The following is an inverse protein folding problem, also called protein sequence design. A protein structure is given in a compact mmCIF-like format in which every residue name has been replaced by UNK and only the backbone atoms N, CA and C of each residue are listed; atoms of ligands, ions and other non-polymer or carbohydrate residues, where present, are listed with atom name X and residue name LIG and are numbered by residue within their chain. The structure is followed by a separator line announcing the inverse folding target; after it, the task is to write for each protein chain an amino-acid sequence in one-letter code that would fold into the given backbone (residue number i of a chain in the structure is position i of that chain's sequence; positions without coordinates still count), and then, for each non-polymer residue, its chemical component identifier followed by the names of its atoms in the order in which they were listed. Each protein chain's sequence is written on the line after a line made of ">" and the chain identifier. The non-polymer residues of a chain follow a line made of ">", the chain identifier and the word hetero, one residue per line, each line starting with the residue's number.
data_IF_616340013147
#
_entry.id   IF_616340013147
#
_cell.length_a   1.000
_cell.length_b   1.000
_cell.length_c   1.000
_cell.angle_alpha   90.00
_cell.angle_beta   90.00
_cell.angle_gamma   90.00
#
_symmetry.space_group_name_H-M   'P 1'
#
loop_
_entity.id
_entity.type
_entity.pdbx_description
1 polymer ?
#
# COMPACT_ATOMS: atom_id res chain seq x y z
N UNK A 1 41.56 36.37 -25.19
CA UNK A 1 41.68 36.28 -23.72
C UNK A 1 40.73 36.86 -22.95
N UNK A 2 40.07 35.75 -22.28
CA UNK A 2 40.84 34.48 -21.06
C UNK A 2 40.16 34.12 -19.84
N UNK A 3 39.30 33.35 -19.54
CA UNK A 3 39.50 32.76 -18.70
C UNK A 3 39.47 33.57 -16.94
N UNK A 4 38.72 33.19 -16.09
CA UNK A 4 37.67 31.73 -15.67
C UNK A 4 36.84 31.68 -14.98
N UNK A 5 36.45 30.46 -14.48
CA UNK A 5 34.99 29.92 -13.79
C UNK A 5 35.83 29.42 -12.47
N UNK A 6 34.77 29.53 -11.51
CA UNK A 6 34.53 28.16 -10.82
C UNK A 6 33.53 28.01 -10.05
N UNK A 7 32.22 27.45 -10.24
CA UNK A 7 31.57 26.02 -9.33
C UNK A 7 31.14 26.21 -8.09
N UNK A 8 29.93 26.34 -8.29
CA UNK A 8 29.53 25.59 -6.54
C UNK A 8 28.46 25.13 -7.10
N UNK A 9 28.15 23.04 -7.08
CA UNK A 9 27.24 22.69 -7.44
C UNK A 9 26.57 21.93 -6.27
N UNK A 10 25.33 21.00 -6.46
CA UNK A 10 24.84 20.07 -6.28
C UNK A 10 24.96 19.71 -4.24
N UNK A 11 24.25 19.76 -3.79
CA UNK A 11 23.82 19.08 -2.62
C UNK A 11 22.55 19.12 -2.08
N UNK A 12 21.81 17.55 -3.05
CA UNK A 12 20.53 17.84 -2.79
C UNK A 12 19.88 16.44 -3.23
N UNK A 13 20.77 15.08 -3.57
CA UNK A 13 20.67 13.76 -4.10
C UNK A 13 20.96 12.43 -3.03
N UNK A 14 21.62 13.16 -1.97
CA UNK A 14 22.49 12.15 -1.25
C UNK A 14 21.36 11.57 0.52
N UNK A 15 20.64 11.65 0.58
CA UNK A 15 19.93 11.91 1.80
C UNK A 15 18.84 10.52 1.64
N UNK A 16 18.28 10.42 0.33
CA UNK A 16 17.31 9.35 0.06
C UNK A 16 17.51 8.09 -0.07
N UNK A 17 18.89 7.54 -0.32
CA UNK A 17 19.77 6.50 -0.31
C UNK A 17 19.85 5.91 1.12
N UNK A 18 19.86 6.31 2.06
CA UNK A 18 20.56 5.87 3.59
C UNK A 18 19.15 4.96 4.42
N UNK A 19 18.43 5.06 4.18
CA UNK A 19 16.87 4.62 4.84
C UNK A 19 17.22 2.96 4.82
N UNK A 20 17.77 2.62 4.02
CA UNK A 20 18.09 1.07 4.23
C UNK A 20 18.90 0.33 4.54
N UNK A 21 19.73 0.98 5.36
CA UNK A 21 20.95 0.41 5.93
C UNK A 21 21.66 -0.52 6.94
N UNK A 22 20.45 0.21 7.66
CA UNK A 22 20.72 -0.47 9.24
C UNK A 22 19.86 -1.17 10.26
N UNK A 23 19.02 -1.93 9.55
CA UNK A 23 18.33 -2.47 10.03
C UNK A 23 18.76 -4.18 10.47
N UNK A 24 20.11 -4.37 10.24
CA UNK A 24 20.59 -5.93 10.35
C UNK A 24 22.16 -5.54 10.72
N UNK A 25 21.91 -5.36 12.58
CA UNK A 25 22.57 -6.05 13.52
C UNK A 25 22.75 -5.62 14.95
N UNK A 26 21.67 -6.59 15.94
CA UNK A 26 22.58 -6.42 17.04
C UNK A 26 21.71 -8.03 17.93
N UNK A 27 22.75 -8.68 17.77
CA UNK A 27 22.86 -9.80 18.33
C UNK A 27 23.35 -9.79 19.43
N UNK A 28 22.82 -9.94 20.79
CA UNK A 28 23.18 -10.87 22.13
C UNK A 28 24.01 -10.10 22.39
N UNK A 29 24.12 -9.23 23.86
CA UNK A 29 24.87 -9.60 24.84
C UNK A 29 24.27 -9.17 26.30
N UNK A 30 23.74 -9.74 27.61
CA UNK A 30 23.37 -9.58 28.90
C UNK A 30 25.11 -10.05 29.72
N UNK A 31 24.59 -8.51 30.29
CA UNK A 31 25.06 -9.28 31.93
C UNK A 31 24.20 -8.83 33.08
N UNK A 32 23.78 -9.70 33.37
CA UNK A 32 23.39 -10.25 34.95
C UNK A 32 23.40 -8.73 36.02
N UNK A 33 22.03 -8.82 36.90
CA UNK A 33 21.61 -8.71 37.94
C UNK A 33 20.99 -8.74 38.70
N UNK A 34 21.76 -9.53 40.80
CA UNK A 34 20.90 -9.99 41.59
C UNK A 34 19.92 -9.29 42.17
N UNK A 35 18.53 -10.65 42.44
CA UNK A 35 17.70 -9.76 43.55
C UNK A 35 17.59 -11.08 44.72
N UNK A 36 17.44 -10.20 45.73
CA UNK A 36 17.34 -10.88 47.19
C UNK A 36 15.74 -10.84 47.51
N UNK A 37 15.90 -11.88 47.79
CA UNK A 37 14.34 -12.28 49.20
C UNK A 37 13.33 -11.77 49.41
N UNK A 38 12.21 -12.03 49.91
CA UNK A 38 11.80 -12.07 50.88
C UNK A 38 10.34 -12.94 50.80
N UNK A 39 10.02 -14.32 51.52
CA UNK A 39 8.88 -14.77 52.13
C UNK A 39 7.17 -14.83 51.96
N UNK A 40 6.44 -15.24 51.92
CA UNK A 40 6.24 -16.24 52.98
C UNK A 40 4.95 -17.14 52.11
N UNK A 41 4.49 -18.26 52.25
CA UNK A 41 4.16 -19.41 53.48
C UNK A 41 2.43 -19.91 53.08
N UNK A 42 2.07 -20.96 53.06
CA UNK A 42 0.86 -21.55 52.92
C UNK A 42 0.95 -22.35 52.54
N UNK A 43 1.12 -24.10 53.33
CA UNK A 43 0.75 -25.51 52.75
C UNK A 43 -0.08 -25.92 53.87
N UNK A 44 -1.35 -26.54 53.49
CA UNK A 44 -2.22 -27.72 53.21
C UNK A 44 -2.71 -28.69 51.94
N UNK A 45 -2.49 -29.84 51.73
CA UNK A 45 -2.71 -31.13 52.56
C UNK A 45 -3.59 -31.98 51.54
N UNK A 46 -2.65 -33.30 51.07
CA UNK A 46 -2.96 -34.06 50.42
C UNK A 46 -3.90 -35.53 51.85
N UNK A 47 -4.27 -36.32 51.07
CA UNK A 47 -3.82 -37.56 50.49
C UNK A 47 -4.64 -38.38 49.49
N UNK A 48 -3.83 -39.61 48.90
CA UNK A 48 -4.39 -40.93 48.34
C UNK A 48 -5.28 -41.40 47.28
N UNK A 49 -4.98 -42.20 46.17
CA UNK A 49 -4.12 -43.03 45.92
C UNK A 49 -4.30 -43.96 44.73
N UNK A 50 -3.35 -44.96 44.06
CA UNK A 50 -3.44 -45.89 43.21
C UNK A 50 -4.02 -46.59 41.98
N UNK A 51 -4.02 -46.90 40.89
CA UNK A 51 -2.20 -46.92 40.53
C UNK A 51 -2.35 -48.41 39.30
N UNK A 52 -1.34 -47.96 38.67
CA UNK A 52 -0.79 -49.35 38.04
C UNK A 52 -0.63 -49.44 36.32
N UNK A 53 -0.13 -49.33 35.37
CA UNK A 53 0.75 -50.20 34.95
C UNK A 53 1.24 -50.64 33.55
N UNK A 54 2.19 -50.25 32.68
CA UNK A 54 2.91 -50.94 31.83
C UNK A 54 3.78 -50.38 30.83
N UNK A 55 4.59 -50.74 30.42
CA UNK A 55 5.85 -50.22 29.76
C UNK A 55 6.32 -51.83 29.14
N UNK A 56 7.25 -51.78 28.02
CA UNK A 56 8.15 -51.93 26.90
C UNK A 56 8.44 -51.65 25.72
N UNK A 57 9.55 -51.43 24.90
CA UNK A 57 10.89 -52.04 25.07
C UNK A 57 11.23 -52.90 23.48
N UNK A 58 12.30 -51.99 22.83
CA UNK A 58 13.15 -52.81 21.78
C UNK A 58 12.74 -53.56 20.42
N UNK A 59 13.39 -53.26 19.27
CA UNK A 59 13.66 -54.41 18.53
C UNK A 59 13.85 -53.89 16.65
N UNK A 60 14.45 -53.25 16.19
CA UNK A 60 15.50 -54.00 15.44
C UNK A 60 15.13 -54.86 14.06
N UNK A 61 15.49 -54.02 12.40
CA UNK A 61 16.55 -55.03 11.87
C UNK A 61 15.64 -55.44 10.49
N UNK A 62 15.77 -54.99 9.28
CA UNK A 62 16.05 -55.74 8.54
C UNK A 62 16.54 -55.57 6.97
N UNK A 63 17.43 -55.24 6.65
CA UNK A 63 17.38 -55.20 5.03
C UNK A 63 17.79 -56.11 3.96
N UNK A 64 17.31 -56.36 2.77
CA UNK A 64 18.04 -56.96 1.33
C UNK A 64 17.24 -56.37 0.26
N UNK A 65 17.76 -56.07 -1.08
CA UNK A 65 19.19 -56.03 -1.21
C UNK A 65 18.54 -56.37 -3.28
N UNK A 66 19.72 -55.35 -3.97
CA UNK A 66 18.79 -55.89 -5.29
C UNK A 66 20.01 -55.19 -6.58
N UNK A 67 21.15 -55.65 -7.36
CA UNK A 67 22.17 -55.04 -7.87
C UNK A 67 21.65 -54.93 -9.29
N UNK A 68 22.41 -54.70 -10.12
CA UNK A 68 23.45 -54.16 -11.07
C UNK A 68 23.70 -53.35 -12.34
N UNK A 69 24.45 -52.68 -12.73
CA UNK A 69 25.48 -52.19 -14.01
C UNK A 69 25.52 -51.31 -14.65
N UNK A 70 26.61 -50.47 -15.11
CA UNK A 70 26.38 -49.63 -16.07
C UNK A 70 27.53 -50.02 -17.23
N UNK A 71 27.53 -49.71 -18.35
CA UNK A 71 28.67 -48.51 -18.50
C UNK A 71 28.29 -47.70 -19.92
N UNK A 72 28.91 -46.37 -20.09
CA UNK A 72 29.84 -45.78 -21.13
C UNK A 72 28.90 -44.66 -22.24
N UNK A 73 29.14 -43.62 -22.44
CA UNK A 73 29.25 -42.51 -23.22
C UNK A 73 29.51 -41.27 -23.06
N UNK A 74 31.10 -40.13 -23.33
CA UNK A 74 31.31 -39.45 -23.95
C UNK A 74 30.77 -38.05 -23.46
N UNK A 75 31.82 -36.90 -23.55
CA UNK A 75 32.01 -35.64 -23.43
C UNK A 75 30.64 -34.12 -23.42
N UNK A 76 31.22 -33.56 -22.76
CA UNK A 76 30.31 -32.31 -22.40
C UNK A 76 31.03 -31.21 -22.38
N UNK A 77 30.72 -30.12 -23.11
CA UNK A 77 31.21 -28.74 -23.50
C UNK A 77 31.41 -28.18 -22.13
N UNK A 78 32.46 -26.91 -21.96
CA UNK A 78 32.24 -26.31 -21.17
C UNK A 78 31.31 -25.30 -21.44
N UNK A 79 30.65 -24.49 -20.33
CA UNK A 79 29.62 -23.74 -20.57
C UNK A 79 29.35 -22.65 -19.04
N UNK A 80 29.72 -21.42 -18.62
CA UNK A 80 30.00 -21.12 -18.16
C UNK A 80 29.08 -20.94 -17.36
N UNK A 81 28.19 -20.38 -15.84
CA UNK A 81 27.24 -19.75 -15.29
C UNK A 81 26.69 -18.90 -15.30
N UNK A 82 25.95 -18.58 -16.42
CA UNK A 82 25.20 -17.10 -15.55
C UNK A 82 24.43 -17.31 -14.52
N UNK A 83 24.10 -16.29 -13.85
CA UNK A 83 23.71 -16.33 -12.88
C UNK A 83 22.13 -15.82 -12.81
N UNK A 84 21.92 -16.57 -11.95
CA UNK A 84 19.63 -16.67 -12.29
C UNK A 84 19.62 -14.85 -11.53
N UNK A 85 18.68 -13.88 -12.71
CA UNK A 85 18.54 -12.93 -13.37
C UNK A 85 17.12 -12.88 -12.05
N UNK A 86 16.74 -12.71 -10.89
CA UNK A 86 15.72 -12.63 -10.73
C UNK A 86 14.52 -11.18 -11.56
N UNK A 87 14.07 -11.86 -12.29
CA UNK A 87 12.49 -10.87 -12.15
C UNK A 87 11.60 -11.58 -12.01
N UNK A 88 11.27 -10.97 -11.17
CA UNK A 88 10.23 -10.26 -10.28
C UNK A 88 8.96 -10.82 -11.26
N UNK A 89 8.02 -11.99 -11.14
CA UNK A 89 6.73 -12.41 -11.44
C UNK A 89 5.46 -11.70 -11.34
N UNK A 90 5.38 -10.64 -10.74
CA UNK A 90 4.13 -10.06 -10.77
C UNK A 90 4.03 -9.21 -12.13
N UNK A 91 5.21 -9.34 -12.68
CA UNK A 91 5.05 -8.88 -14.29
C UNK A 91 4.33 -9.89 -15.64
N UNK A 92 4.59 -10.92 -14.97
CA UNK A 92 3.95 -12.16 -15.98
C UNK A 92 2.85 -12.33 -15.47
N UNK A 93 1.51 -11.86 -14.46
CA UNK A 93 0.79 -12.18 -14.35
C UNK A 93 -0.49 -11.14 -15.04
N UNK A 94 -0.23 -10.37 -15.64
CA UNK A 94 -0.81 -9.27 -16.92
C UNK A 94 -0.93 -9.66 -18.20
N UNK A 95 -1.72 -10.68 -18.93
CA UNK A 95 -1.53 -11.42 -19.99
C UNK A 95 -1.91 -10.34 -21.17
N UNK A 96 -0.38 -10.38 -21.75
CA UNK A 96 -0.10 -10.39 -23.42
C UNK A 96 -1.50 -10.06 -24.50
N UNK A 97 -0.83 -8.91 -25.19
CA UNK A 97 -1.09 -9.05 -27.14
C UNK A 97 0.35 -8.20 -26.90
N UNK A 98 1.49 -9.09 -27.21
CA UNK A 98 2.29 -8.51 -28.03
C UNK A 98 3.09 -8.36 -29.34
N UNK A 99 2.21 -7.10 -29.92
CA UNK A 99 2.75 -6.92 -31.60
C UNK A 99 3.49 -5.30 -31.50
N UNK A 100 4.60 -5.26 -31.77
CA UNK A 100 5.85 -4.30 -31.98
C UNK A 100 6.06 -3.86 -30.76
N UNK A 101 7.55 -3.82 -30.41
CA UNK A 101 8.00 -2.88 -29.12
C UNK A 101 8.50 -1.62 -29.36
N UNK A 102 7.51 -1.02 -29.53
CA UNK A 102 7.86 0.39 -29.24
C UNK A 102 7.91 0.90 -28.32
N UNK A 103 8.53 1.57 -27.09
CA UNK A 103 7.75 2.04 -25.54
C UNK A 103 6.66 2.27 -25.94
N UNK A 104 5.73 1.81 -25.31
CA UNK A 104 4.09 2.09 -25.49
C UNK A 104 3.86 3.02 -24.42
N UNK A 105 4.45 3.72 -24.07
CA UNK A 105 4.30 5.06 -22.96
C UNK A 105 4.50 5.86 -23.96
N UNK A 106 4.75 6.27 -24.66
CA UNK A 106 4.55 7.48 -25.86
C UNK A 106 2.94 7.01 -26.30
N UNK A 107 2.56 6.11 -26.87
CA UNK A 107 1.69 5.48 -27.70
C UNK A 107 0.07 6.29 -27.38
N UNK A 108 -0.27 7.26 -27.61
CA UNK A 108 -1.50 7.86 -27.24
C UNK A 108 -2.48 6.88 -27.13
N UNK A 109 -2.55 6.10 -28.45
CA UNK A 109 -3.73 5.13 -28.78
C UNK A 109 -3.82 4.33 -27.94
N UNK A 110 -2.68 3.76 -26.87
CA UNK A 110 -2.57 2.94 -26.35
C UNK A 110 -3.39 3.18 -24.69
N UNK A 111 -2.46 4.78 -24.48
CA UNK A 111 -2.80 5.04 -23.18
C UNK A 111 -4.55 5.43 -23.17
N UNK A 112 -4.83 5.84 -24.51
CA UNK A 112 -6.13 5.80 -24.34
C UNK A 112 -7.08 5.25 -23.81
N UNK A 113 -6.56 3.32 -24.58
CA UNK A 113 -7.70 2.48 -24.43
C UNK A 113 -7.22 1.68 -22.56
N UNK A 114 -5.85 2.28 -22.23
CA UNK A 114 -5.59 1.99 -20.74
C UNK A 114 -6.87 2.61 -19.97
N UNK A 115 -6.73 4.05 -20.11
CA UNK A 115 -7.65 5.11 -19.35
C UNK A 115 -9.64 4.59 -19.56
N UNK A 116 -9.54 4.54 -20.94
CA UNK A 116 -11.05 4.13 -21.05
C UNK A 116 -11.30 2.92 -20.76
N UNK A 117 -10.73 1.70 -20.24
CA UNK A 117 -10.82 0.82 -19.45
C UNK A 117 -11.00 0.75 -18.45
N UNK A 118 -10.11 1.52 -17.82
CA UNK A 118 -10.11 2.21 -16.21
C UNK A 118 -11.48 3.07 -16.08
N UNK A 119 -12.21 3.63 -17.06
CA UNK A 119 -13.19 4.51 -17.17
C UNK A 119 -14.72 4.20 -16.91
N UNK A 120 -14.29 2.51 -17.27
CA UNK A 120 -15.60 1.49 -17.98
C UNK A 120 -15.18 0.54 -16.78
N UNK A 121 -14.52 0.15 -15.91
CA UNK A 121 -14.12 -0.72 -14.78
C UNK A 121 -14.75 0.02 -13.42
N UNK A 122 -14.23 1.02 -13.57
CA UNK A 122 -14.62 1.67 -12.13
C UNK A 122 -15.89 2.47 -12.21
N UNK A 123 -16.72 2.64 -13.16
CA UNK A 123 -17.96 3.25 -13.12
C UNK A 123 -18.12 4.60 -13.40
N UNK A 124 -16.95 5.63 -13.89
CA UNK A 124 -17.07 6.58 -13.84
C UNK A 124 -16.94 7.62 -15.22
N UNK A 125 -18.21 6.69 -15.79
CA UNK A 125 -18.26 7.33 -17.41
C UNK A 125 -19.26 9.08 -17.05
N UNK A 126 -20.10 8.93 -15.73
CA UNK A 126 -20.31 10.36 -15.61
C UNK A 126 -19.02 11.55 -15.85
N UNK A 127 -17.98 11.37 -15.49
CA UNK A 127 -16.67 12.14 -15.73
C UNK A 127 -16.09 12.50 -16.82
N UNK A 128 -16.23 11.29 -17.71
CA UNK A 128 -15.41 11.39 -18.55
C UNK A 128 -16.09 11.17 -20.41
N UNK A 129 -15.81 11.71 -21.48
CA UNK A 129 -15.99 11.66 -22.52
C UNK A 129 -14.95 11.07 -23.52
N UNK A 130 -15.12 10.13 -24.41
CA UNK A 130 -13.97 9.64 -25.19
C UNK A 130 -13.01 10.54 -25.53
N UNK A 131 -13.19 12.07 -26.06
CA UNK A 131 -12.43 13.37 -26.07
C UNK A 131 -11.67 13.27 -25.16
N UNK A 132 -12.04 13.53 -24.04
CA UNK A 132 -11.60 13.89 -22.83
C UNK A 132 -10.33 13.02 -22.09
N UNK A 133 -11.05 11.46 -22.53
CA UNK A 133 -9.86 10.80 -21.97
C UNK A 133 -8.49 10.75 -23.00
N UNK A 134 -9.29 11.20 -24.03
CA UNK A 134 -7.81 11.09 -25.63
C UNK A 134 -7.24 12.23 -25.20
N UNK A 135 -7.23 13.62 -24.77
CA UNK A 135 -6.86 14.78 -24.35
C UNK A 135 -5.59 14.36 -22.99
N UNK A 136 -6.31 13.44 -21.93
CA UNK A 136 -5.07 13.39 -21.12
C UNK A 136 -4.42 11.95 -21.21
N UNK A 137 -4.65 11.33 -22.24
CA UNK A 137 -3.45 10.24 -22.62
C UNK A 137 -2.53 11.03 -23.44
N UNK A 138 -2.91 11.63 -24.23
CA UNK A 138 -1.86 12.80 -25.23
C UNK A 138 -1.04 13.85 -24.31
N UNK A 139 -1.85 14.34 -23.66
CA UNK A 139 -1.09 14.97 -22.24
C UNK A 139 -0.09 14.46 -21.33
N UNK A 140 -0.42 13.59 -20.99
CA UNK A 140 0.82 11.89 -20.73
C UNK A 140 1.73 11.68 -21.40
N UNK A 141 1.34 11.08 -22.48
CA UNK A 141 2.27 10.66 -23.62
C UNK A 141 3.36 11.78 -24.09
N UNK A 142 3.22 13.28 -23.89
CA UNK A 142 4.02 14.15 -24.11
C UNK A 142 4.78 14.77 -23.21
N UNK A 143 4.31 14.42 -21.65
CA UNK A 143 5.15 15.08 -20.78
C UNK A 143 6.58 14.10 -20.40
N UNK A 144 6.48 12.99 -20.69
CA UNK A 144 7.53 12.08 -20.40
C UNK A 144 7.54 11.33 -19.07
N UNK A 145 5.84 11.87 -18.27
CA UNK A 145 5.95 11.56 -16.66
C UNK A 145 5.98 10.00 -16.42
N UNK A 146 5.70 8.98 -17.39
CA UNK A 146 6.05 7.33 -17.48
C UNK A 146 7.29 7.16 -17.00
N UNK A 147 8.09 7.53 -18.19
CA UNK A 147 9.35 7.70 -18.03
C UNK A 147 10.47 7.98 -16.94
N UNK A 148 9.79 8.89 -16.01
CA UNK A 148 9.82 9.76 -15.16
C UNK A 148 9.59 8.39 -13.67
N UNK A 149 8.58 8.28 -14.03
CA UNK A 149 8.28 7.74 -12.11
C UNK A 149 8.88 6.48 -12.87
N UNK A 150 8.87 5.42 -13.89
CA UNK A 150 9.64 4.31 -13.95
C UNK A 150 10.72 4.11 -13.54
N UNK A 151 12.12 5.40 -14.22
CA UNK A 151 13.42 5.44 -13.65
C UNK A 151 13.40 5.61 -12.04
N UNK A 152 12.55 6.43 -11.41
CA UNK A 152 12.34 7.12 -10.12
C UNK A 152 12.21 5.69 -8.87
N UNK A 153 11.27 4.83 -9.60
CA UNK A 153 10.53 3.87 -8.77
C UNK A 153 11.17 2.65 -9.12
N UNK A 154 12.06 2.74 -9.87
CA UNK A 154 12.65 1.52 -10.52
C UNK A 154 11.63 0.38 -10.96
N UNK A 155 10.53 0.32 -11.28
CA UNK A 155 9.41 -0.15 -12.16
C UNK A 155 9.31 -0.26 -13.13
N UNK A 156 8.83 -1.70 -13.72
CA UNK A 156 8.88 -1.80 -15.27
C UNK A 156 7.73 -0.77 -16.19
N UNK A 157 7.92 -0.77 -17.29
CA UNK A 157 7.47 0.50 -17.83
C UNK A 157 5.53 0.11 -18.00
N UNK A 158 5.36 -1.18 -17.73
CA UNK A 158 3.96 -1.91 -17.67
C UNK A 158 3.70 -1.43 -16.33
N UNK A 159 4.08 -1.18 -15.59
CA UNK A 159 3.65 -1.31 -14.16
C UNK A 159 3.40 0.22 -13.71
N UNK A 160 4.36 1.30 -14.70
CA UNK A 160 4.08 2.90 -14.47
C UNK A 160 2.86 2.90 -15.66
N UNK A 161 2.47 2.58 -16.54
CA UNK A 161 1.33 2.72 -17.30
C UNK A 161 0.52 2.34 -16.83
N UNK A 162 0.23 1.21 -15.59
CA UNK A 162 -1.11 1.56 -14.49
C UNK A 162 -1.06 2.19 -14.33
N UNK A 163 0.11 3.37 -13.44
CA UNK A 163 -0.26 4.40 -12.89
C UNK A 163 -0.43 5.49 -13.64
N UNK A 164 -0.71 5.51 -14.29
CA UNK A 164 -1.79 6.83 -15.27
C UNK A 164 -3.16 6.98 -15.06
N UNK A 165 -3.69 5.91 -14.62
CA UNK A 165 -4.99 5.77 -14.23
C UNK A 165 -5.52 6.52 -12.89
N UNK A 166 -4.31 7.11 -11.98
CA UNK A 166 -4.60 8.50 -10.93
C UNK A 166 -5.08 9.46 -11.97
N UNK A 167 -4.50 9.99 -13.37
CA UNK A 167 -5.15 11.04 -13.55
C UNK A 167 -6.37 11.31 -14.16
N UNK A 168 -7.23 10.02 -13.72
CA UNK A 168 -8.34 10.45 -13.53
C UNK A 168 -9.21 10.38 -12.25
N UNK A 169 -8.12 11.11 -11.41
CA UNK A 169 -8.89 11.11 -9.87
C UNK A 169 -8.48 12.65 -9.19
N UNK A 170 -9.72 13.27 -9.00
CA UNK A 170 -8.59 14.29 -7.54
C UNK A 170 -8.37 12.94 -6.12
N UNK A 171 -6.73 13.36 -6.08
CA UNK A 171 -6.73 12.79 -4.40
C UNK A 171 -6.72 13.02 -3.48
N UNK A 172 -7.24 12.64 -2.15
CA UNK A 172 -7.15 13.71 -0.97
C UNK A 172 -6.22 12.49 -0.16
N UNK A 173 -5.27 12.53 0.51
CA UNK A 173 -4.91 12.42 1.81
C UNK A 173 -5.63 12.45 2.79
N UNK A 174 -6.12 11.59 4.01
CA UNK A 174 -6.05 11.57 4.84
C UNK A 174 -5.51 11.05 6.07
N UNK A 175 -5.02 11.71 7.07
CA UNK A 175 -3.43 11.72 7.24
C UNK A 175 -3.85 11.49 9.43
N UNK A 176 -3.60 10.57 9.98
CA UNK A 176 -3.73 10.03 11.25
C UNK A 176 -2.79 11.37 11.89
N UNK A 177 -3.53 12.29 12.69
CA UNK A 177 -2.17 12.87 13.49
C UNK A 177 -2.92 12.67 15.15
N UNK A 178 -2.67 11.42 15.30
CA UNK A 178 -3.72 11.19 16.74
C UNK A 178 -2.10 11.08 17.68
N UNK A 179 -2.48 10.81 18.72
CA UNK A 179 -1.18 10.61 19.73
C UNK A 179 -0.79 9.32 19.52
N UNK A 180 -1.51 8.29 19.19
CA UNK A 180 -0.78 6.86 18.68
C UNK A 180 0.67 6.83 17.89
N UNK A 181 0.35 8.05 16.84
CA UNK A 181 1.20 7.90 15.70
C UNK A 181 2.67 8.32 16.21
N UNK A 182 2.71 9.29 17.00
CA UNK A 182 3.93 9.99 17.90
C UNK A 182 4.64 9.06 19.16
N UNK A 183 3.49 8.34 19.79
CA UNK A 183 4.18 7.70 21.29
C UNK A 183 4.37 6.56 21.42
N UNK A 184 3.57 5.27 19.61
CA UNK A 184 4.08 4.49 19.57
C UNK A 184 4.48 3.93 18.59
N UNK A 185 5.39 2.98 18.38
CA UNK A 185 6.53 2.98 17.19
C UNK A 185 7.69 3.66 17.03
N UNK A 186 8.10 4.66 18.19
CA UNK A 186 9.14 5.02 18.59
C UNK A 186 9.81 5.98 17.54
N UNK A 187 8.61 6.50 16.96
CA UNK A 187 8.74 7.19 15.67
C UNK A 187 8.46 6.67 13.97
N UNK A 188 8.76 5.45 13.69
CA UNK A 188 8.72 4.74 12.61
C UNK A 188 7.39 4.64 12.01
N UNK A 189 5.97 5.09 12.72
CA UNK A 189 4.41 5.39 12.24
C UNK A 189 4.71 6.55 11.21
N UNK A 190 5.35 7.78 11.70
CA UNK A 190 5.45 8.89 11.23
C UNK A 190 6.42 9.02 9.85
N UNK A 191 7.04 7.97 9.76
CA UNK A 191 8.46 8.15 9.22
C UNK A 191 7.43 7.36 7.42
N UNK A 192 6.86 5.87 7.99
CA UNK A 192 6.05 5.56 7.20
C UNK A 192 4.85 5.98 6.28
N UNK A 193 4.03 7.23 7.21
CA UNK A 193 3.10 8.19 6.66
C UNK A 193 4.55 8.69 5.51
N UNK A 194 5.15 9.39 6.34
CA UNK A 194 5.70 10.52 5.42
C UNK A 194 6.52 9.59 3.81
N UNK A 195 6.73 8.92 3.91
CA UNK A 195 7.02 7.82 2.75
C UNK A 195 5.80 7.67 1.70
N UNK A 196 4.39 7.34 2.19
CA UNK A 196 3.30 6.84 2.10
C UNK A 196 3.41 8.93 1.06
N UNK A 197 3.02 9.16 2.00
CA UNK A 197 2.36 10.85 1.19
C UNK A 197 3.67 11.68 0.55
N UNK A 198 5.04 11.07 0.39
CA UNK A 198 6.19 11.46 -0.47
C UNK A 198 5.43 10.83 -1.88
N UNK A 199 5.22 9.15 -2.34
CA UNK A 199 5.06 9.04 -3.15
C UNK A 199 3.75 8.96 -3.74
N UNK A 200 2.67 9.43 -3.18
CA UNK A 200 1.45 9.93 -3.51
C UNK A 200 1.63 10.99 -4.32
N UNK A 201 1.94 11.98 -3.60
CA UNK A 201 2.24 13.59 -3.89
C UNK A 201 3.07 13.22 -5.48
N UNK A 202 4.31 12.55 -5.00
CA UNK A 202 5.02 12.33 -6.49
C UNK A 202 4.76 12.25 -7.71
N UNK A 203 3.57 11.25 -7.82
CA UNK A 203 3.11 10.35 -8.39
C UNK A 203 1.85 11.16 -9.00
N UNK A 204 0.94 11.78 -8.24
CA UNK A 204 0.13 12.59 -8.41
C UNK A 204 0.37 13.51 -9.26
N UNK A 205 1.45 14.69 -8.75
CA UNK A 205 2.25 16.10 -9.56
C UNK A 205 2.96 15.89 -11.23
N UNK A 206 3.07 14.31 -11.12
CA UNK A 206 3.33 13.86 -12.48
C UNK A 206 2.07 13.67 -13.83
N UNK A 207 1.02 13.27 -12.94
CA UNK A 207 -0.36 13.49 -13.44
C UNK A 207 -1.68 13.85 -13.69
N UNK A 208 -1.46 14.49 -12.37
CA UNK A 208 -2.60 15.71 -11.79
C UNK A 208 -1.96 16.78 -11.73
N UNK A 209 -2.61 17.80 -12.57
CA UNK A 209 -2.34 19.15 -12.62
C UNK A 209 -2.39 20.61 -11.40
N UNK A 210 -3.87 20.04 -11.17
CA UNK A 210 -4.30 20.90 -9.49
C UNK A 210 -3.62 20.52 -8.01
N UNK A 211 -3.18 19.37 -8.42
CA UNK A 211 -2.54 18.77 -7.05
C UNK A 211 -3.69 18.23 -6.32
N UNK A 212 -2.77 17.77 -4.93
CA UNK A 212 -3.45 16.87 -3.85
C UNK A 212 -4.08 17.61 -2.85
N UNK A 213 -4.75 17.43 -1.91
CA UNK A 213 -5.54 18.03 -1.01
C UNK A 213 -5.10 16.82 0.10
N UNK A 214 -4.76 17.33 1.15
CA UNK A 214 -4.33 16.85 2.62
C UNK A 214 -5.35 17.05 4.07
N UNK A 215 -5.75 16.41 4.44
CA UNK A 215 -6.94 17.02 5.55
C UNK A 215 -6.74 16.04 6.78
N UNK A 216 -6.20 16.31 8.01
CA UNK A 216 -5.83 15.54 9.44
C UNK A 216 -6.93 15.62 10.05
N UNK A 217 -6.90 14.17 10.42
CA UNK A 217 -8.02 14.05 11.53
C UNK A 217 -8.21 14.84 12.34
N UNK A 218 -7.41 15.11 13.64
CA UNK A 218 -7.26 16.05 14.52
C UNK A 218 -7.25 17.77 14.24
N UNK A 219 -5.69 17.86 13.58
CA UNK A 219 -5.64 19.12 13.46
C UNK A 219 -6.47 19.88 12.44
N UNK A 220 -6.35 21.44 12.54
CA UNK A 220 -6.98 22.15 11.53
C UNK A 220 -6.42 22.70 9.97
N UNK A 221 -5.19 22.31 10.07
CA UNK A 221 -3.84 22.51 9.19
C UNK A 221 -4.13 21.19 8.13
N UNK A 222 -4.54 22.13 6.89
CA UNK A 222 -4.89 21.01 5.88
C UNK A 222 -3.88 21.84 4.41
N UNK A 223 -3.62 20.78 3.28
CA UNK A 223 -2.76 21.37 2.18
C UNK A 223 -4.21 21.38 1.19
N UNK A 224 -3.71 22.10 0.77
CA UNK A 224 -4.54 21.88 -1.13
C UNK A 224 -3.95 22.42 -2.29
N UNK A 225 -3.62 21.96 -3.52
CA UNK A 225 -3.07 22.19 -4.37
C UNK A 225 -1.55 21.78 -4.37
N UNK A 226 -1.33 20.87 -3.43
CA UNK A 226 0.06 20.25 -3.18
C UNK A 226 0.37 19.61 -4.31
N UNK A 227 1.73 19.70 -5.11
CA UNK A 227 2.25 19.41 -5.94
C UNK A 227 3.48 18.98 -5.93
N UNK A 228 3.99 19.09 -5.02
CA UNK A 228 5.51 18.50 -4.74
C UNK A 228 5.66 17.47 -3.58
N UNK A 229 6.58 16.63 -3.16
CA UNK A 229 6.79 15.80 -2.21
C UNK A 229 7.30 16.86 -1.14
N UNK A 230 8.02 18.00 -1.50
CA UNK A 230 8.89 18.58 -0.65
C UNK A 230 7.50 19.31 0.13
N UNK A 231 6.39 20.29 -0.53
CA UNK A 231 5.22 20.73 0.11
C UNK A 231 4.62 19.67 1.22
N UNK A 232 4.07 18.57 0.25
CA UNK A 232 3.71 17.59 1.48
C UNK A 232 4.22 17.40 2.69
N UNK A 233 5.51 16.72 2.63
CA UNK A 233 6.13 16.95 3.99
C UNK A 233 6.50 18.62 4.37
N UNK A 234 6.57 19.01 4.06
CA UNK A 234 6.72 20.74 4.73
C UNK A 234 5.04 20.83 5.83
N UNK A 235 3.89 20.23 4.92
CA UNK A 235 2.64 20.74 5.82
C UNK A 235 2.77 19.16 7.11
N UNK A 236 3.30 18.01 6.77
CA UNK A 236 3.42 17.29 7.40
C UNK A 236 4.35 17.81 9.28
N UNK A 237 5.51 18.07 8.83
CA UNK A 237 6.42 18.68 9.29
C UNK A 237 5.82 20.03 10.68
N UNK A 238 4.85 20.43 10.31
CA UNK A 238 3.66 21.04 11.02
C UNK A 238 2.93 21.14 11.82
N UNK A 239 2.41 19.47 11.97
CA UNK A 239 2.00 18.60 12.48
C UNK A 239 1.80 18.63 14.13
N UNK A 240 1.38 18.70 15.13
CA UNK A 240 1.27 18.58 16.25
C UNK A 240 0.38 16.81 16.33
N UNK A 241 0.98 16.13 16.20
CA UNK A 241 0.38 14.34 16.92
C UNK A 241 -0.32 14.76 18.12
N UNK A 242 -1.46 14.52 18.14
CA UNK A 242 -2.17 14.27 19.59
C UNK A 242 -3.14 14.23 19.27
N UNK A 243 -4.13 13.44 20.21
CA UNK A 243 -5.47 13.47 20.10
C UNK A 243 -6.14 12.06 19.73
N UNK A 244 -7.33 11.68 20.10
CA UNK A 244 -7.89 10.50 19.54
C UNK A 244 -7.65 10.63 18.11
N UNK A 245 -8.68 8.97 17.76
CA UNK A 245 -8.73 8.89 16.41
C UNK A 245 -9.82 8.63 15.52
N UNK A 246 -10.33 10.14 15.28
CA UNK A 246 -11.85 10.19 15.33
C UNK A 246 -12.43 9.87 13.80
N UNK A 247 -12.17 8.58 13.20
CA UNK A 247 -11.55 8.00 11.84
C UNK A 247 -12.69 8.54 10.88
N UNK A 248 -14.15 8.22 11.28
CA UNK A 248 -15.40 8.21 10.20
C UNK A 248 -15.42 9.60 10.78
N UNK A 249 -16.18 10.32 11.95
CA UNK A 249 -16.78 11.62 12.17
C UNK A 249 -15.68 12.56 11.70
N UNK A 250 -14.29 13.03 11.40
CA UNK A 250 -13.85 13.77 10.73
C UNK A 250 -13.28 13.64 8.91
N UNK A 251 -13.39 12.27 8.88
CA UNK A 251 -13.75 11.42 7.30
C UNK A 251 -15.16 12.55 6.49
N UNK A 252 -16.03 12.30 7.61
CA UNK A 252 -17.36 12.99 6.86
C UNK A 252 -17.24 14.20 7.20
N UNK A 253 -16.83 15.22 8.05
CA UNK A 253 -16.67 16.59 8.36
C UNK A 253 -15.51 17.39 7.39
N UNK A 254 -14.51 16.87 7.16
CA UNK A 254 -13.48 17.51 6.31
C UNK A 254 -13.55 16.80 4.91
N UNK A 255 -13.40 15.88 4.62
CA UNK A 255 -13.52 14.83 3.33
C UNK A 255 -15.19 14.89 2.80
N UNK A 256 -15.94 14.21 2.67
CA UNK A 256 -17.03 13.39 2.29
C UNK A 256 -18.28 14.45 2.16
N UNK A 257 -18.51 15.37 3.04
CA UNK A 257 -19.13 16.40 3.18
C UNK A 257 -18.93 17.45 2.58
N UNK A 258 -17.71 17.96 2.43
CA UNK A 258 -17.32 19.73 1.57
C UNK A 258 -16.62 19.05 0.54
N UNK A 259 -16.24 18.01 0.27
CA UNK A 259 -15.20 17.82 -0.90
C UNK A 259 -15.60 16.87 -1.88
N UNK A 260 -16.92 16.06 -1.64
CA UNK A 260 -17.26 14.95 -2.67
C UNK A 260 -18.91 15.34 -2.49
N UNK A 261 -19.68 14.22 -1.67
CA UNK A 261 -20.72 14.44 -1.35
C UNK A 261 -21.67 15.62 -2.06
N UNK A 262 -21.44 17.06 -1.00
CA UNK A 262 -21.53 18.19 -1.08
C UNK A 262 -21.91 18.73 -2.54
N UNK A 263 -20.44 18.80 -3.25
CA UNK A 263 -20.15 19.21 -4.46
C UNK A 263 -21.01 18.48 -5.41
N UNK A 264 -20.71 17.22 -5.09
CA UNK A 264 -21.85 16.22 -6.01
C UNK A 264 -23.74 16.68 -6.10
N UNK A 265 -23.59 16.83 -5.07
CA UNK A 265 -25.12 17.02 -4.90
C UNK A 265 -25.62 18.28 -5.50
N UNK A 266 -24.54 19.74 -6.05
CA UNK A 266 -24.72 20.43 -6.69
C UNK A 266 -24.03 20.34 -7.80
N UNK A 267 -23.92 19.20 -8.72
CA UNK A 267 -23.67 18.97 -10.22
C UNK A 267 -22.25 19.50 -10.00
N UNK A 268 -21.04 20.10 -9.10
CA UNK A 268 -20.00 20.29 -9.23
C UNK A 268 -19.22 19.56 -9.25
N UNK A 269 -18.91 18.30 -8.79
CA UNK A 269 -17.75 17.67 -8.75
C UNK A 269 -17.43 16.94 -10.39
N UNK A 270 -16.14 17.75 -10.60
CA UNK A 270 -15.25 17.24 -11.78
C UNK A 270 -14.36 16.07 -11.75
N UNK A 271 -14.08 15.75 -11.09
CA UNK A 271 -13.27 14.41 -10.98
C UNK A 271 -13.94 13.46 -9.79
N UNK A 272 -13.87 11.92 -10.16
CA UNK A 272 -13.92 11.04 -8.74
C UNK A 272 -12.90 11.38 -7.90
N UNK A 273 -13.14 10.79 -6.88
CA UNK A 273 -12.40 11.69 -5.54
C UNK A 273 -11.38 10.30 -4.80
N UNK A 274 -10.24 9.38 -5.07
CA UNK A 274 -9.81 8.90 -4.44
C UNK A 274 -9.16 9.46 -3.17
N UNK A 275 -9.64 8.93 -1.97
CA UNK A 275 -9.11 9.10 -0.84
C UNK A 275 -8.82 8.24 0.10
N UNK A 276 -7.20 8.20 0.02
CA UNK A 276 -6.00 7.78 0.61
C UNK A 276 -5.82 7.52 2.10
N UNK A 277 -6.66 7.15 3.25
CA UNK A 277 -6.39 7.71 4.58
C UNK A 277 -5.28 6.30 5.17
N UNK A 278 -4.26 7.51 5.59
CA UNK A 278 -3.07 6.96 6.43
C UNK A 278 -3.76 6.30 7.88
N UNK A 279 -3.20 5.88 8.89
CA UNK A 279 -4.10 5.32 9.91
C UNK A 279 -2.85 4.59 11.01
N UNK A 280 -2.52 4.23 11.65
CA UNK A 280 -1.89 3.56 12.49
C UNK A 280 -3.03 3.08 13.69
N UNK A 281 -4.16 3.27 13.34
CA UNK A 281 -5.07 3.10 14.60
C UNK A 281 -6.68 2.80 14.08
N UNK A 282 -7.18 1.70 15.10
CA UNK A 282 -9.05 1.51 15.27
C UNK A 282 -9.38 3.11 16.11
N UNK A 283 -10.25 3.37 15.21
CA UNK A 283 -11.40 4.74 15.33
C UNK A 283 -11.10 4.66 17.32
N UNK A 284 -11.40 5.72 17.59
CA UNK A 284 -11.29 6.35 19.00
C UNK A 284 -12.19 7.80 19.17
N UNK A 285 -12.80 8.04 20.20
CA UNK A 285 -13.44 8.74 20.56
C UNK A 285 -14.69 9.59 19.42
N UNK A 286 -15.18 7.98 19.72
CA UNK A 286 -16.43 8.44 18.12
C UNK A 286 -17.31 7.04 19.03
N UNK A 287 -18.75 6.88 17.96
CA UNK A 287 -19.38 6.10 18.47
C UNK A 287 -19.05 4.48 17.33
N UNK A 288 -19.28 3.36 17.72
CA UNK A 288 -18.60 2.30 17.56
C UNK A 288 -19.07 1.80 15.96
N UNK A 289 -18.72 1.63 14.78
CA UNK A 289 -18.85 1.42 13.46
C UNK A 289 -19.38 2.56 13.43
N UNK A 290 -19.09 3.68 13.16
CA UNK A 290 -19.28 4.96 12.94
C UNK A 290 -18.79 5.38 11.56
N UNK A 291 -17.62 4.52 11.29
CA UNK A 291 -16.88 4.41 9.85
C UNK A 291 -17.67 4.02 9.29
N UNK A 292 -18.44 2.90 9.36
CA UNK A 292 -19.48 1.93 8.32
C UNK A 292 -20.12 2.78 7.98
N UNK A 293 -20.93 3.62 8.82
CA UNK A 293 -21.90 4.38 8.59
C UNK A 293 -22.09 5.49 7.48
N UNK A 294 -20.42 6.10 8.23
CA UNK A 294 -20.24 7.19 7.19
C UNK A 294 -20.33 6.68 5.39
N UNK A 295 -19.46 5.69 5.60
CA UNK A 295 -19.07 5.23 3.99
C UNK A 295 -20.39 4.95 3.39
N UNK A 296 -21.15 4.33 4.10
CA UNK A 296 -22.74 3.74 3.76
C UNK A 296 -23.64 5.00 3.26
N UNK A 297 -23.37 6.22 4.43
CA UNK A 297 -24.05 7.28 4.13
C UNK A 297 -23.90 7.71 2.73
N UNK A 298 -22.50 8.13 2.67
CA UNK A 298 -21.76 8.67 1.34
C UNK A 298 -22.41 7.84 0.27
N UNK A 299 -22.31 6.72 0.34
CA UNK A 299 -22.71 5.35 -1.20
C UNK A 299 -23.93 5.68 -1.40
N UNK A 300 -25.30 6.43 -0.17
CA UNK A 300 -26.44 6.47 -0.68
C UNK A 300 -26.56 7.59 -1.13
N UNK A 301 -25.93 8.76 -0.34
CA UNK A 301 -26.29 9.84 -1.31
C UNK A 301 -25.84 10.12 -2.45
N UNK A 302 -24.69 9.70 -3.03
CA UNK A 302 -24.07 9.88 -4.23
C UNK A 302 -25.15 8.68 -4.99
N UNK A 303 -25.43 7.58 -4.46
CA UNK A 303 -26.20 6.96 -5.84
C UNK A 303 -27.50 7.93 -6.38
N UNK A 304 -28.16 9.03 -5.48
CA UNK A 304 -28.82 9.85 -5.72
C UNK A 304 -28.58 11.27 -6.43
N UNK A 305 -27.04 10.85 -7.24
CA UNK A 305 -26.49 12.33 -7.78
C UNK A 305 -26.23 11.68 -9.45
N UNK A 306 -25.92 12.24 -10.09
CA UNK A 306 -25.50 11.83 -11.42
C UNK A 306 -24.63 11.27 -11.60
N UNK A 307 -23.68 11.38 -10.59
CA UNK A 307 -22.17 10.74 -10.86
C UNK A 307 -22.23 9.47 -9.99
N UNK A 308 -23.43 9.38 -9.33
CA UNK A 308 -23.43 7.71 -8.75
C UNK A 308 -22.36 7.58 -7.78
N UNK A 309 -22.27 6.01 -6.80
CA UNK A 309 -21.83 5.87 -5.91
C UNK A 309 -20.04 5.71 -6.09
N UNK A 310 -19.42 5.41 -7.04
CA UNK A 310 -18.24 5.27 -7.76
C UNK A 310 -17.36 6.55 -8.00
N UNK A 311 -18.29 7.53 -7.62
CA UNK A 311 -17.95 8.83 -7.68
C UNK A 311 -16.75 9.17 -6.76
N UNK A 312 -16.46 8.38 -5.52
CA UNK A 312 -15.62 8.35 -4.70
C UNK A 312 -14.93 6.07 -4.50
N UNK A 313 -13.87 6.31 -4.55
CA UNK A 313 -13.03 5.42 -4.03
C UNK A 313 -11.78 5.38 -2.27
N UNK A 314 -12.12 4.26 -1.76
CA UNK A 314 -11.68 4.32 -0.18
C UNK A 314 -10.10 3.25 -0.75
N UNK A 315 -8.87 4.33 0.01
CA UNK A 315 -8.08 3.21 0.70
C UNK A 315 -7.71 3.59 2.16
N UNK A 316 -7.71 2.35 2.80
CA UNK A 316 -6.98 2.63 4.03
C UNK A 316 -5.82 1.95 3.93
N UNK A 317 -4.78 2.63 4.22
CA UNK A 317 -3.16 2.36 4.77
C UNK A 317 -2.65 2.21 5.97
N UNK A 318 -2.48 1.10 6.55
CA UNK A 318 -2.11 0.70 7.72
C UNK A 318 -0.82 1.19 7.30
N UNK A 319 -0.04 2.35 9.04
CA UNK A 319 1.44 2.50 9.29
C UNK A 319 1.52 1.51 10.69
N UNK A 320 2.83 1.09 10.64
CA UNK A 320 3.48 0.65 12.04
C UNK A 320 2.28 -1.19 12.16
N UNK A 321 2.40 -1.41 13.77
CA UNK A 321 2.33 -2.77 13.43
C UNK A 321 1.35 -2.64 14.72
N UNK A 322 0.13 -2.29 14.73
CA UNK A 322 -0.63 -2.66 16.07
C UNK A 322 -1.24 -3.14 15.37
N UNK A 323 -2.14 -4.85 16.32
CA UNK A 323 -2.83 -5.59 16.18
C UNK A 323 -4.32 -5.37 15.87
N UNK A 324 -4.62 -4.45 16.61
CA UNK A 324 -6.10 -3.72 16.90
C UNK A 324 -6.45 -3.11 15.48
N UNK A 325 -5.53 -2.47 15.12
CA UNK A 325 -5.85 -1.37 13.79
C UNK A 325 -5.97 -2.67 12.20
N UNK A 326 -4.67 -3.62 12.56
CA UNK A 326 -4.71 -4.83 11.41
C UNK A 326 -5.97 -5.51 11.79
N UNK A 327 -6.85 -5.68 13.00
CA UNK A 327 -8.20 -6.50 13.05
C UNK A 327 -9.55 -5.68 12.29
N UNK A 328 -9.13 -4.33 12.99
CA UNK A 328 -10.35 -3.53 12.58
C UNK A 328 -10.00 -3.29 10.91
N UNK A 329 -9.51 -3.22 10.21
CA UNK A 329 -9.11 -2.75 8.65
C UNK A 329 -9.69 -4.59 8.18
N UNK A 330 -9.02 -5.57 8.66
CA UNK A 330 -9.42 -6.85 7.99
C UNK A 330 -10.94 -6.87 8.06
N UNK A 331 -11.49 -6.09 9.37
CA UNK A 331 -13.29 -6.22 10.02
C UNK A 331 -13.93 -5.08 8.72
N UNK A 332 -13.36 -4.59 8.13
CA UNK A 332 -13.83 -3.39 7.08
C UNK A 332 -13.80 -3.71 6.05
N UNK A 333 -12.64 -4.57 5.56
CA UNK A 333 -12.44 -5.07 4.21
C UNK A 333 -13.50 -6.11 3.91
N UNK A 334 -13.55 -6.92 4.95
CA UNK A 334 -14.89 -8.67 4.67
C UNK A 334 -15.74 -8.00 5.38
N UNK A 335 -16.44 -6.74 5.70
CA UNK A 335 -17.59 -6.17 5.51
C UNK A 335 -18.78 -6.47 4.37
N UNK A 336 -19.73 -7.10 4.71
CA UNK A 336 -20.82 -7.61 3.59
C UNK A 336 -21.24 -6.72 2.19
N UNK A 337 -20.76 -5.37 2.79
CA UNK A 337 -21.89 -4.44 2.22
C UNK A 337 -20.40 -3.12 1.78
N UNK A 338 -20.06 -2.94 2.99
CA UNK A 338 -18.67 -2.26 2.88
C UNK A 338 -17.29 -2.26 2.50
N UNK A 339 -17.14 -3.49 2.49
CA UNK A 339 -15.96 -4.35 1.73
C UNK A 339 -15.76 -3.76 0.33
N UNK A 340 -16.93 -4.12 -0.37
CA UNK A 340 -16.54 -3.91 -1.77
C UNK A 340 -16.44 -2.10 -2.04
N UNK A 341 -16.29 -1.78 -1.06
CA UNK A 341 -16.53 -0.38 -1.54
C UNK A 341 -15.05 0.81 -1.06
N UNK A 342 -14.08 -0.24 -0.34
CA UNK A 342 -13.22 0.05 0.33
C UNK A 342 -12.00 -0.93 -0.30
N UNK A 343 -11.02 -0.43 -0.13
CA UNK A 343 -9.70 -1.31 -0.69
C UNK A 343 -8.76 -1.05 1.15
N UNK A 344 -8.13 -2.00 1.66
CA UNK A 344 -7.59 -2.06 2.67
C UNK A 344 -6.01 -2.78 2.60
N UNK A 345 -4.79 -2.13 2.87
CA UNK A 345 -3.88 -2.40 2.75
C UNK A 345 -3.32 -2.27 4.24
N UNK A 346 -2.67 -3.40 4.56
CA UNK A 346 -1.33 -3.19 5.71
C UNK A 346 -0.04 -2.65 5.60
N UNK A 347 0.16 -2.62 6.94
CA UNK A 347 1.94 -2.72 6.80
C UNK A 347 2.95 -3.38 6.02
N UNK A 348 4.02 -2.70 5.19
CA UNK A 348 4.78 -2.99 4.17
C UNK A 348 5.31 -4.74 4.90
N UNK A 349 5.62 -5.10 5.89
CA UNK A 349 5.95 -5.92 6.88
C UNK A 349 5.04 -7.55 6.24
N UNK A 350 3.83 -7.11 6.77
CA UNK A 350 2.66 -8.04 7.06
C UNK A 350 1.81 -8.26 5.35
N UNK A 351 1.93 -7.18 4.69
CA UNK A 351 1.68 -7.41 3.50
C UNK A 351 2.49 -8.18 2.64
N UNK A 352 4.07 -8.05 2.77
CA UNK A 352 5.25 -8.83 2.04
C UNK A 352 4.53 -10.34 2.96
N UNK A 353 4.69 -10.66 3.61
CA UNK A 353 4.67 -12.01 4.49
C UNK A 353 3.31 -12.70 4.23
N UNK A 354 1.97 -11.79 3.53
CA UNK A 354 0.56 -12.56 3.29
C UNK A 354 1.17 -12.57 1.74
N UNK A 355 1.24 -11.75 0.69
CA UNK A 355 1.99 -11.87 -0.57
C UNK A 355 2.98 -12.91 -0.75
N UNK A 356 3.88 -13.28 -0.04
CA UNK A 356 4.56 -14.01 -0.34
C UNK A 356 4.45 -15.46 0.10
N UNK A 357 3.06 -15.68 1.31
CA UNK A 357 2.44 -16.76 1.88
C UNK A 357 1.68 -17.34 0.24
N UNK A 358 0.97 -16.28 -0.19
CA UNK A 358 0.04 -16.86 -1.52
C UNK A 358 0.50 -17.06 -2.23
N UNK A 359 1.33 -16.37 -2.88
CA UNK A 359 2.02 -16.79 -4.64
C UNK A 359 3.64 -16.79 -4.49
N UNK A 360 3.78 -16.97 -3.58
CA UNK A 360 5.81 -17.23 -3.26
C UNK A 360 6.63 -16.10 -3.94
N UNK A 361 5.82 -14.65 -3.91
CA UNK A 361 6.76 -13.44 -4.34
C UNK A 361 7.24 -12.82 -3.26
N UNK A 362 8.34 -12.30 -3.42
CA UNK A 362 8.57 -11.27 -2.48
C UNK A 362 8.13 -9.97 -2.63
N UNK A 363 7.19 -9.32 -2.43
CA UNK A 363 7.04 -8.03 -2.19
C UNK A 363 8.03 -6.85 -2.32
N UNK A 364 8.25 -6.19 -2.83
CA UNK A 364 9.31 -5.18 -2.93
C UNK A 364 8.15 -3.31 -2.13
N UNK A 365 9.03 -2.59 -1.40
CA UNK A 365 8.69 -1.53 -1.16
C UNK A 365 7.96 -0.22 -2.02
N UNK A 366 8.20 -0.21 -3.60
CA UNK A 366 7.85 -0.09 -4.47
C UNK A 366 6.93 -0.65 -5.18
N UNK A 367 6.20 -1.84 -4.94
CA UNK A 367 5.34 -2.58 -5.32
C UNK A 367 4.10 -2.77 -4.53
N UNK A 368 4.73 -2.37 -2.93
CA UNK A 368 3.59 -2.10 -2.18
C UNK A 368 2.52 -0.66 -2.42
N UNK A 369 3.58 0.13 -2.71
CA UNK A 369 2.82 1.32 -2.92
C UNK A 369 2.54 1.19 -4.02
N UNK A 370 2.69 0.84 -4.95
CA UNK A 370 1.61 0.77 -6.55
C UNK A 370 0.88 0.18 -5.90
N UNK A 371 0.59 -1.27 -5.26
CA UNK A 371 -0.79 -1.84 -4.77
C UNK A 371 -1.38 -0.91 -3.84
N UNK A 372 -0.94 -0.63 -2.58
CA UNK A 372 -1.57 0.82 -2.52
C UNK A 372 -2.46 2.14 -3.16
N UNK A 373 -1.46 2.61 -4.73
CA UNK A 373 -2.46 3.42 -4.94
C UNK A 373 -3.45 2.73 -6.00
N UNK A 374 -3.30 1.62 -6.32
CA UNK A 374 -3.96 0.99 -7.91
C UNK A 374 -5.15 0.01 -7.46
N UNK A 375 -5.09 -0.67 -5.95
CA UNK A 375 -5.96 -1.50 -5.51
C UNK A 375 -7.39 -0.57 -5.46
N UNK A 376 -7.88 0.93 -5.16
CA UNK A 376 -8.69 1.22 -5.02
C UNK A 376 -9.41 1.74 -6.33
N UNK A 377 -8.94 1.66 -7.39
CA UNK A 377 -9.11 2.45 -8.74
C UNK A 377 -8.96 1.27 -10.19
N UNK A 378 -8.54 0.12 -9.63
CA UNK A 378 -8.44 -1.00 -10.74
C UNK A 378 -8.45 -2.16 -10.29
N UNK A 379 -9.49 -2.97 -10.70
CA UNK A 379 -9.86 -3.91 -10.23
C UNK A 379 -9.01 -5.18 -10.66
N UNK A 380 -7.84 -5.13 -11.73
CA UNK A 380 -7.01 -5.75 -11.75
C UNK A 380 -6.07 -5.63 -10.31
N UNK A 381 -5.52 -4.98 -9.74
CA UNK A 381 -4.79 -4.60 -8.37
C UNK A 381 -5.85 -5.27 -7.29
N UNK A 382 -7.45 -4.61 -7.26
CA UNK A 382 -8.20 -5.63 -6.30
C UNK A 382 -8.58 -6.97 -6.17
N UNK A 383 -8.78 -7.66 -7.48
CA UNK A 383 -8.86 -8.93 -7.53
C UNK A 383 -7.83 -9.79 -6.60
N UNK A 384 -6.73 -9.30 -7.08
CA UNK A 384 -5.75 -10.15 -6.23
C UNK A 384 -5.36 -9.64 -4.45
N UNK A 385 -6.96 -9.43 -4.04
CA UNK A 385 -7.13 -9.50 -2.91
C UNK A 385 -8.24 -10.55 -2.62
N UNK A 386 -9.38 -10.22 -3.80
CA UNK A 386 -10.40 -11.22 -3.60
C UNK A 386 -10.39 -12.72 -4.00
N UNK A 387 -9.48 -12.83 -5.26
CA UNK A 387 -9.11 -14.08 -6.05
C UNK A 387 -8.37 -15.22 -4.37
N UNK A 388 -8.23 -14.56 -3.03
CA UNK A 388 -7.16 -15.31 -2.32
C UNK A 388 -8.50 -14.94 -0.79
N UNK A 389 -9.41 -14.36 -0.93
CA UNK A 389 -10.69 -15.02 0.23
C UNK A 389 -11.71 -16.07 -0.12
N UNK A 390 -11.79 -16.20 -1.38
CA UNK A 390 -12.80 -17.68 -1.70
C UNK A 390 -12.07 -18.79 -1.69
N UNK A 391 -11.69 -19.51 -0.39
CA UNK A 391 -11.80 -20.88 -0.23
C UNK A 391 -12.56 -21.24 0.86
N UNK A 392 -13.42 -21.97 0.95
CA UNK A 392 -14.32 -22.76 1.50
C UNK A 392 -15.66 -22.08 3.02
#
# INVERSE_FOLDING_TARGET
>A
MGLGSNFLATAGTAAVAGYMKNSSKLQSSAPGQQSQSYAQGGQYGQPYGQGGQSGQQYGQVYAQGGQYNQPQGAASQYYSPQGPQGGTAFASAYGSSAQGAGSNNSNVQYLSSVLQQCVQDQGIQAFYTPQSVGNIAQSVAQSGSLNRIAQEWRIPQELATEIVKLALFDVVLYVDDSGSMAYEGGGERIEDLKLILSRVAYATSLFDHDGIQVRMMNSRIEGNHINSEQEALRLVSQIQFSGLTPLGTSLWKKILQPLVVGPAQQGRLVKPVLVVCITDGSPAGEPNGHLFDVILRADQELKQTRYGPDAISYQFAQVGDDMKASRFLAELDAHPVVGSLVDCTSNFEAEQEEVQRKTGTILDPTMWIVKLLMGPISTAFDLKDEAFHKRY
#
